data_IF_854765133557
#
_entry.id   IF_854765133557
#
_cell.length_a   1.000
_cell.length_b   1.000
_cell.length_c   1.000
_cell.angle_alpha   90.00
_cell.angle_beta   90.00
_cell.angle_gamma   90.00
#
_symmetry.space_group_name_H-M   'P 1'
#
loop_
_entity.id
_entity.type
_entity.pdbx_description
1 polymer ?
#
# COMPACT_ATOMS: atom_id res chain seq x y z
N UNK A 1 -23.97 -1.67 2.72
CA UNK A 1 -22.88 -1.98 3.98
C UNK A 1 -21.57 -3.23 2.92
N UNK A 2 -22.11 -4.02 2.28
CA UNK A 2 -21.57 -5.29 1.63
C UNK A 2 -21.01 -4.32 0.53
N UNK A 3 -21.47 -3.10 -0.11
CA UNK A 3 -20.94 -2.37 -1.50
C UNK A 3 -19.01 -2.03 -0.69
N UNK A 4 -19.10 -1.30 0.36
CA UNK A 4 -18.18 -0.57 0.90
C UNK A 4 -17.26 -1.58 1.39
N UNK A 5 -17.45 -2.82 2.07
CA UNK A 5 -17.16 -3.74 2.57
C UNK A 5 -15.89 -4.30 1.51
N UNK A 6 -17.28 -4.68 0.16
CA UNK A 6 -16.15 -4.97 -1.06
C UNK A 6 -15.19 -4.26 -1.71
N UNK A 7 -15.56 -2.62 -1.69
CA UNK A 7 -14.31 -1.90 -2.31
C UNK A 7 -13.11 -1.44 -1.15
N UNK A 8 -13.37 -1.67 -0.09
CA UNK A 8 -12.29 -1.93 1.02
C UNK A 8 -11.41 -3.31 0.88
N UNK A 9 -12.10 -4.09 0.69
CA UNK A 9 -11.52 -5.40 -0.10
C UNK A 9 -10.51 -5.32 -1.28
N UNK A 10 -10.97 -4.77 -2.06
CA UNK A 10 -10.50 -4.70 -3.36
C UNK A 10 -9.37 -3.68 -3.28
N UNK A 11 -9.51 -2.37 -3.03
CA UNK A 11 -8.26 -1.62 -2.36
C UNK A 11 -7.13 -2.77 -1.51
N UNK A 12 -7.21 -3.59 -0.47
CA UNK A 12 -6.16 -3.79 0.21
C UNK A 12 -5.88 -4.96 -1.47
N UNK A 13 -6.90 -5.57 -2.08
CA UNK A 13 -6.41 -6.90 -2.84
C UNK A 13 -5.12 -6.25 -4.12
N UNK A 14 -5.42 -4.67 -4.18
CA UNK A 14 -4.94 -4.11 -4.97
C UNK A 14 -3.61 -3.93 -4.69
N UNK A 15 -3.15 -3.38 -3.16
CA UNK A 15 -2.37 -2.61 -2.62
C UNK A 15 -1.38 -4.25 -2.43
N UNK A 16 -1.84 -5.35 -2.44
CA UNK A 16 -0.79 -6.48 -2.36
C UNK A 16 -0.16 -7.04 -3.43
N UNK A 17 -1.10 -6.89 -4.74
CA UNK A 17 -0.95 -7.13 -5.92
C UNK A 17 0.80 -5.90 -6.27
N UNK A 18 0.52 -4.78 -6.26
CA UNK A 18 1.63 -3.92 -6.45
C UNK A 18 2.70 -4.10 -5.34
N UNK A 19 2.26 -4.28 -4.19
CA UNK A 19 3.59 -4.91 -3.27
C UNK A 19 4.37 -6.16 -3.48
N UNK A 20 3.28 -7.33 -4.31
CA UNK A 20 3.64 -8.39 -4.65
C UNK A 20 4.93 -8.16 -5.88
N UNK A 21 4.04 -7.69 -7.15
CA UNK A 21 4.80 -6.90 -8.41
C UNK A 21 6.20 -6.64 -8.09
N UNK A 22 6.10 -5.23 -7.31
CA UNK A 22 7.22 -5.06 -6.80
C UNK A 22 9.11 -5.71 -6.00
N UNK A 23 8.36 -6.43 -5.05
CA UNK A 23 8.88 -7.45 -4.21
C UNK A 23 9.66 -8.46 -5.74
N UNK A 24 9.00 -9.19 -7.01
CA UNK A 24 9.14 -9.86 -7.77
C UNK A 24 10.17 -9.65 -8.45
N UNK A 25 10.96 -8.06 -8.28
CA UNK A 25 11.73 -7.30 -8.83
C UNK A 25 12.84 -6.85 -7.97
N UNK A 26 13.03 -7.63 -6.92
CA UNK A 26 13.97 -7.36 -5.66
C UNK A 26 14.53 -9.09 -5.71
N UNK A 27 15.93 -9.27 -5.74
CA UNK A 27 16.84 -10.10 -5.37
C UNK A 27 17.17 -10.97 -4.17
N UNK A 28 17.24 -9.94 -3.27
CA UNK A 28 17.95 -10.05 -2.26
C UNK A 28 16.38 -9.44 -0.77
N UNK A 29 15.47 -10.44 -0.96
CA UNK A 29 14.92 -9.78 0.56
C UNK A 29 15.41 -10.32 2.11
N UNK A 30 15.76 -8.75 2.80
CA UNK A 30 15.93 -9.44 3.72
C UNK A 30 15.30 -9.96 5.31
N UNK A 31 14.01 -10.40 4.75
CA UNK A 31 12.78 -10.20 5.67
C UNK A 31 11.96 -10.91 4.75
N UNK A 32 11.20 -11.77 5.78
CA UNK A 32 10.11 -13.07 4.97
C UNK A 32 8.83 -11.50 4.25
N UNK A 33 8.34 -12.12 3.28
CA UNK A 33 7.34 -10.75 2.67
C UNK A 33 6.11 -10.42 3.50
N UNK A 34 5.80 -11.41 3.86
CA UNK A 34 4.77 -11.62 5.33
C UNK A 34 5.02 -10.16 6.19
N UNK A 35 6.15 -9.82 6.18
CA UNK A 35 6.39 -8.82 7.24
C UNK A 35 6.34 -7.42 6.30
N UNK A 36 6.80 -7.58 5.16
CA UNK A 36 6.33 -6.30 3.98
C UNK A 36 4.96 -5.88 3.84
N UNK A 37 4.19 -6.62 3.82
CA UNK A 37 2.65 -6.70 3.22
C UNK A 37 2.12 -6.30 4.55
N UNK A 38 2.59 -6.60 5.55
CA UNK A 38 1.71 -6.51 6.93
C UNK A 38 2.55 -5.01 7.11
N UNK A 39 3.42 -4.29 6.96
CA UNK A 39 3.95 -2.90 7.56
C UNK A 39 3.13 -2.29 6.18
N UNK A 40 3.13 -2.17 5.23
CA UNK A 40 2.61 -1.75 4.25
C UNK A 40 0.88 -1.09 4.21
N UNK A 41 0.20 -2.58 4.56
CA UNK A 41 -1.25 -2.71 4.61
C UNK A 41 -1.41 -1.57 6.04
N UNK A 42 -0.29 -1.71 6.80
CA UNK A 42 -0.53 -0.81 8.42
C UNK A 42 -0.24 0.64 7.49
N UNK A 43 0.40 0.97 6.89
CA UNK A 43 0.90 2.52 6.75
C UNK A 43 -0.58 3.04 5.60
N UNK A 44 -1.02 2.00 4.86
CA UNK A 44 -2.13 2.53 4.28
C UNK A 44 -3.42 2.49 5.51
N UNK A 45 -3.91 1.79 6.34
CA UNK A 45 -4.47 2.34 7.55
C UNK A 45 -4.38 3.12 8.18
N UNK A 46 -3.02 3.35 8.87
CA UNK A 46 -2.82 4.80 9.08
C UNK A 46 -2.52 5.51 8.72
N UNK A 47 -2.59 6.10 7.62
CA UNK A 47 -3.02 7.00 6.12
C UNK A 47 -4.67 7.39 6.04
N UNK A 48 -5.09 6.21 6.19
CA UNK A 48 -6.82 6.11 6.02
C UNK A 48 -6.95 7.01 7.17
N UNK A 49 -6.49 6.95 8.26
CA UNK A 49 -6.88 7.34 9.80
C UNK A 49 -6.90 8.88 10.09
N UNK A 50 -5.20 9.46 9.86
CA UNK A 50 -5.06 10.47 9.44
C UNK A 50 -6.33 11.71 8.74
N UNK A 51 -6.62 11.14 7.92
CA UNK A 51 -8.08 12.03 7.05
C UNK A 51 -9.20 12.29 7.63
N UNK A 52 -10.04 10.96 8.68
CA UNK A 52 -10.73 11.24 9.36
C UNK A 52 -11.68 12.29 9.68
N UNK A 53 -11.71 13.67 8.99
CA UNK A 53 -12.42 15.04 9.14
C UNK A 53 -13.95 14.72 8.31
N UNK A 54 -14.02 13.47 7.71
CA UNK A 54 -15.66 13.14 7.00
C UNK A 54 -15.03 11.20 6.84
N UNK A 55 -15.88 11.08 7.31
CA UNK A 55 -16.81 9.59 7.03
C UNK A 55 -14.88 8.63 7.62
N UNK A 56 -15.23 7.97 8.80
CA UNK A 56 -14.42 7.11 9.30
C UNK A 56 -12.93 6.58 9.10
N UNK A 57 -12.25 7.17 8.01
CA UNK A 57 -10.97 6.27 8.12
C UNK A 57 -10.79 4.74 6.90
N UNK A 58 -11.69 5.30 5.64
CA UNK A 58 -11.93 4.62 4.83
C UNK A 58 -10.43 4.35 3.99
N UNK A 59 -9.92 3.39 3.52
CA UNK A 59 -8.75 2.78 3.10
C UNK A 59 -8.97 3.82 1.59
N UNK A 60 -10.01 3.72 1.13
CA UNK A 60 -10.35 4.17 -0.32
C UNK A 60 -10.19 5.89 -0.01
N UNK A 61 -9.51 6.18 0.95
CA UNK A 61 -9.37 7.75 1.34
C UNK A 61 -8.07 8.12 1.36
N UNK A 62 -7.43 6.81 1.53
CA UNK A 62 -5.93 7.57 2.11
C UNK A 62 -5.11 7.56 1.24
N UNK A 63 -4.64 9.00 1.64
CA UNK A 63 -3.28 9.58 0.95
C UNK A 63 -2.47 8.99 0.37
N UNK A 64 -1.82 7.80 1.20
CA UNK A 64 -0.69 6.28 0.81
C UNK A 64 -1.47 6.10 -0.95
N UNK A 65 -2.79 5.87 -0.72
CA UNK A 65 -3.23 4.58 -1.72
C UNK A 65 -2.79 5.20 -3.12
N UNK A 66 -3.19 6.68 -3.34
CA UNK A 66 -2.85 7.18 -4.73
C UNK A 66 -1.22 6.83 -5.00
N UNK A 67 -0.65 6.92 -4.10
CA UNK A 67 0.94 7.10 -4.25
C UNK A 67 1.65 5.52 -4.71
N UNK A 68 0.70 4.50 -4.01
CA UNK A 68 0.81 2.86 -4.56
C UNK A 68 0.38 2.61 -5.67
N UNK A 69 -0.89 3.03 -5.95
CA UNK A 69 -1.52 2.86 -7.26
C UNK A 69 -0.52 3.35 -8.04
N UNK A 70 -0.60 4.77 -8.30
CA UNK A 70 -0.14 5.32 -9.60
C UNK A 70 1.56 5.23 -9.86
N UNK A 71 2.18 4.27 -8.24
CA UNK A 71 3.79 3.58 -8.68
C UNK A 71 3.50 2.57 -8.97
N UNK A 72 2.67 1.92 -9.06
CA UNK A 72 2.36 0.40 -9.83
C UNK A 72 1.98 0.42 -11.36
N UNK A 73 1.80 1.60 -11.24
CA UNK A 73 1.23 2.28 -13.03
C UNK A 73 2.32 2.96 -13.40
N UNK A 74 2.95 2.71 -12.75
CA UNK A 74 4.41 3.91 -13.44
C UNK A 74 4.57 5.41 -13.55
N UNK A 75 3.52 5.92 -12.37
CA UNK A 75 4.26 8.08 -12.56
C UNK A 75 5.57 7.60 -11.56
N UNK A 76 6.43 8.54 -11.99
CA UNK A 76 7.84 9.25 -11.42
C UNK A 76 7.52 9.26 -9.82
N UNK A 77 6.58 10.25 -9.64
CA UNK A 77 6.27 10.82 -8.33
C UNK A 77 6.07 9.47 -7.16
N UNK A 78 4.91 8.64 -7.63
CA UNK A 78 4.28 7.37 -6.72
C UNK A 78 5.38 6.46 -6.87
N UNK A 79 6.18 5.98 -7.76
CA UNK A 79 6.72 4.76 -7.96
C UNK A 79 8.38 5.47 -7.33
N UNK A 80 8.81 6.62 -6.56
CA UNK A 80 9.69 6.57 -5.67
C UNK A 80 9.07 6.97 -4.33
N UNK A 81 8.11 7.23 -4.37
CA UNK A 81 7.31 7.37 -2.77
C UNK A 81 6.79 5.70 -2.61
N UNK A 82 6.22 5.14 -3.36
CA UNK A 82 5.99 3.42 -3.25
C UNK A 82 7.24 2.35 -2.96
N UNK A 83 8.25 2.72 -3.93
CA UNK A 83 9.22 2.06 -3.95
C UNK A 83 10.41 2.56 -2.55
N UNK A 84 10.50 3.56 -2.36
CA UNK A 84 11.04 3.62 -0.95
C UNK A 84 10.30 2.97 0.30
N UNK A 85 9.00 3.17 0.56
CA UNK A 85 8.27 2.32 1.26
C UNK A 85 8.88 0.93 1.29
N UNK A 86 8.72 0.26 0.64
CA UNK A 86 8.49 -1.11 0.15
C UNK A 86 10.31 -1.54 0.78
N UNK A 87 10.67 -0.37 0.16
CA UNK A 87 12.75 -1.15 -0.18
C UNK A 87 12.56 -0.95 1.70
N UNK A 88 12.16 0.15 2.59
CA UNK A 88 12.89 0.44 4.04
C UNK A 88 11.85 -0.46 4.86
N UNK A 89 11.03 -1.44 4.47
CA UNK A 89 10.20 -2.61 5.30
C UNK A 89 10.95 -3.94 4.37
N UNK A 90 11.67 -4.06 3.29
CA UNK A 90 12.33 -4.96 2.78
C UNK A 90 14.08 -5.13 3.38
N UNK A 91 14.61 -4.15 3.86
CA UNK A 91 15.91 -4.02 4.39
C UNK A 91 16.08 -4.14 5.54
N UNK A 92 15.20 -3.95 6.37
CA UNK A 92 14.97 -4.08 8.30
C UNK A 92 14.39 -4.90 9.10
#
# INVERSE_FOLDING_TARGET
MDRLREIEIDVLREVIEAVDARLDTMTDLAVPRAKVYASVIYAVISSARSTGHYGAGMLANAPLLDSILSGAEGTEHGATIFATLVDLNALN
#
